data_IF_616725477080
#
_entry.id   IF_616725477080
#
_cell.length_a   1.000
_cell.length_b   1.000
_cell.length_c   1.000
_cell.angle_alpha   90.00
_cell.angle_beta   90.00
_cell.angle_gamma   90.00
#
_symmetry.space_group_name_H-M   'P 1'
#
loop_
_entity.id
_entity.type
_entity.pdbx_description
1 polymer ?
#
# COMPACT_ATOMS: atom_id res chain seq x y z
N UNK A 1 -17.48 -7.21 14.08
CA UNK A 1 -17.11 -8.16 13.87
C UNK A 1 -16.15 -7.73 12.98
N UNK A 2 -14.56 -7.85 12.72
CA UNK A 2 -13.66 -7.52 12.02
C UNK A 2 -13.29 -8.77 11.02
N UNK A 3 -12.73 -8.15 9.71
CA UNK A 3 -12.34 -8.70 8.62
C UNK A 3 -11.23 -8.65 8.65
N UNK A 4 -10.14 -9.48 8.23
CA UNK A 4 -8.84 -9.40 7.76
C UNK A 4 -8.29 -9.83 6.35
N UNK A 5 -8.20 -9.16 5.31
CA UNK A 5 -8.01 -9.36 3.78
C UNK A 5 -6.39 -9.13 3.21
N UNK A 6 -6.01 -10.28 2.43
CA UNK A 6 -4.78 -10.15 2.07
C UNK A 6 -4.49 -8.69 0.82
N UNK A 7 -3.39 -7.86 0.53
CA UNK A 7 -3.30 -7.20 -0.43
C UNK A 7 -3.46 -7.73 -1.79
N UNK A 8 -3.27 -7.05 -2.87
CA UNK A 8 -3.72 -7.98 -4.44
C UNK A 8 -2.09 -7.20 -4.80
N UNK A 9 -1.99 -7.95 -6.06
CA UNK A 9 -0.77 -7.34 -6.53
C UNK A 9 -1.01 -6.52 -7.77
N UNK A 10 -2.34 -6.20 -8.37
CA UNK A 10 -2.72 -5.29 -9.13
C UNK A 10 -2.78 -4.03 -8.66
N UNK A 11 -2.98 -2.92 -9.18
CA UNK A 11 -3.43 -2.00 -8.81
C UNK A 11 -4.34 -0.85 -9.16
N UNK A 12 -5.41 -0.37 -9.18
CA UNK A 12 -6.22 0.70 -9.87
C UNK A 12 -5.43 2.06 -9.68
N UNK A 13 -5.09 2.40 -10.09
CA UNK A 13 -4.03 4.15 -10.65
C UNK A 13 -4.91 5.22 -11.19
N UNK A 14 -5.73 4.40 -11.70
CA UNK A 14 -6.58 5.41 -12.85
C UNK A 14 -8.16 5.74 -12.08
N UNK A 15 -8.92 4.87 -11.46
CA UNK A 15 -10.09 4.76 -11.66
C UNK A 15 -10.40 6.45 -10.55
N UNK A 16 -11.39 7.26 -11.18
CA UNK A 16 -11.80 8.21 -10.08
C UNK A 16 -12.56 7.74 -8.70
N UNK A 17 -12.65 8.22 -7.42
CA UNK A 17 -13.69 7.55 -6.41
C UNK A 17 -14.68 8.17 -6.54
N UNK A 18 -15.79 6.98 -6.68
CA UNK A 18 -16.86 8.13 -6.74
C UNK A 18 -18.04 8.80 -5.83
N UNK A 19 -17.56 8.02 -4.57
CA UNK A 19 -17.90 8.78 -3.60
C UNK A 19 -17.55 10.20 -2.83
N UNK A 20 -17.75 11.10 -2.24
CA UNK A 20 -16.85 12.20 -1.51
C UNK A 20 -16.43 11.65 -0.16
N UNK A 21 -15.31 10.84 0.32
CA UNK A 21 -14.79 10.57 1.91
C UNK A 21 -13.35 11.21 2.30
N UNK A 22 -13.40 12.51 1.80
CA UNK A 22 -12.08 13.22 2.03
C UNK A 22 -12.10 13.32 3.70
N UNK A 23 -12.86 12.98 4.53
CA UNK A 23 -13.08 13.26 5.90
C UNK A 23 -12.69 12.09 6.88
N UNK A 24 -12.78 11.18 5.36
CA UNK A 24 -12.76 9.52 6.45
C UNK A 24 -10.72 9.17 6.13
N UNK A 25 -10.36 9.63 5.33
CA UNK A 25 -8.85 9.14 5.07
C UNK A 25 -8.16 9.45 5.98
N UNK A 26 -7.14 8.67 6.16
CA UNK A 26 -6.12 7.88 7.17
C UNK A 26 -5.14 7.64 6.51
N UNK A 27 -3.96 8.15 7.26
CA UNK A 27 -2.48 7.68 7.13
C UNK A 27 -2.23 6.66 7.77
N UNK A 28 -1.17 5.49 6.79
CA UNK A 28 -1.21 4.13 7.62
C UNK A 28 -0.60 4.42 9.04
N UNK A 29 -1.39 3.61 9.83
CA UNK A 29 -0.59 4.17 10.99
C UNK A 29 0.53 3.64 11.46
N UNK A 30 1.21 2.78 10.75
CA UNK A 30 2.76 2.31 10.47
C UNK A 30 3.58 2.90 9.92
N UNK A 31 3.77 3.78 9.43
CA UNK A 31 3.94 4.73 8.11
C UNK A 31 5.79 5.25 8.91
N UNK A 32 6.13 5.12 9.96
CA UNK A 32 7.80 5.21 10.00
C UNK A 32 8.36 3.87 10.00
N UNK A 33 7.42 2.74 9.63
CA UNK A 33 8.28 1.31 9.62
C UNK A 33 8.39 0.97 8.44
N UNK A 34 7.27 1.73 7.53
CA UNK A 34 6.68 1.89 5.79
C UNK A 34 8.31 2.91 5.34
N UNK A 35 8.68 3.85 5.91
CA UNK A 35 9.73 4.60 5.63
C UNK A 35 10.82 3.72 5.52
N UNK A 36 11.06 2.78 6.66
CA UNK A 36 12.60 2.09 7.03
C UNK A 36 12.55 1.08 6.13
N UNK A 37 11.74 0.36 5.24
CA UNK A 37 11.49 -0.81 4.47
C UNK A 37 11.67 -0.02 3.17
N UNK A 38 11.28 1.05 2.53
CA UNK A 38 11.09 1.96 1.30
C UNK A 38 12.71 2.65 1.14
N UNK A 39 13.16 2.97 2.06
CA UNK A 39 14.73 3.28 1.94
C UNK A 39 15.71 1.99 1.74
N UNK A 40 15.46 0.95 2.09
CA UNK A 40 16.01 -0.13 1.61
C UNK A 40 15.54 -0.64 -0.02
N UNK A 41 14.62 -0.33 -0.06
CA UNK A 41 14.03 -0.52 -1.57
C UNK A 41 14.20 0.60 -2.63
N UNK A 42 14.52 2.07 -2.38
CA UNK A 42 15.01 2.95 -2.76
C UNK A 42 16.18 2.72 -3.30
N UNK A 43 17.24 1.71 -2.70
CA UNK A 43 18.72 1.48 -2.80
C UNK A 43 18.70 0.18 -3.94
N UNK A 44 17.65 -0.38 -4.05
CA UNK A 44 17.91 -1.54 -4.95
C UNK A 44 17.73 -0.88 -6.49
N UNK A 45 18.27 -1.52 -7.70
CA UNK A 45 18.37 -1.59 -9.04
C UNK A 45 17.05 -1.96 -9.82
N UNK A 46 16.53 -1.89 -10.57
CA UNK A 46 15.94 -2.85 -11.60
C UNK A 46 15.66 -4.27 -11.37
N UNK A 47 17.39 -4.60 -11.69
CA UNK A 47 17.84 -6.20 -11.85
C UNK A 47 17.28 -6.93 -10.52
N UNK A 48 18.02 -6.00 -9.31
CA UNK A 48 17.86 -6.50 -7.69
C UNK A 48 16.30 -6.63 -7.29
N UNK A 49 15.13 -5.59 -7.65
CA UNK A 49 14.07 -6.08 -7.52
C UNK A 49 13.40 -7.05 -8.68
N UNK A 50 13.82 -7.44 -9.40
CA UNK A 50 13.65 -8.54 -10.04
C UNK A 50 13.85 -10.19 -9.84
N UNK A 51 14.93 -10.14 -9.58
CA UNK A 51 15.78 -11.10 -8.94
C UNK A 51 14.16 -11.10 -7.20
N UNK A 52 14.41 -10.22 -6.19
CA UNK A 52 13.60 -10.39 -4.73
C UNK A 52 12.58 -10.62 -5.48
N UNK A 53 12.04 -10.50 -6.24
CA UNK A 53 10.33 -10.38 -6.01
C UNK A 53 10.28 -11.65 -7.37
N UNK A 54 11.02 -11.86 -8.08
CA UNK A 54 10.57 -12.61 -8.92
C UNK A 54 9.96 -12.24 -10.17
N UNK A 55 9.26 -10.91 -10.40
CA UNK A 55 9.15 -10.34 -11.10
C UNK A 55 9.71 -9.99 -12.72
N UNK A 56 8.62 -9.91 -13.78
CA UNK A 56 9.16 -9.46 -15.17
C UNK A 56 10.28 -7.80 -15.05
N UNK A 57 11.24 -7.77 -16.25
CA UNK A 57 11.93 -6.21 -16.11
C UNK A 57 10.95 -5.28 -16.21
N UNK A 58 9.97 -5.16 -16.96
CA UNK A 58 8.80 -4.04 -17.04
C UNK A 58 8.36 -3.93 -15.65
N UNK A 59 8.16 -4.90 -14.98
CA UNK A 59 7.77 -4.66 -13.91
C UNK A 59 8.57 -4.30 -12.60
N UNK A 60 9.84 -4.19 -12.45
CA UNK A 60 11.09 -4.28 -11.91
C UNK A 60 11.50 -2.57 -11.92
N UNK A 61 11.41 -2.40 -13.38
CA UNK A 61 11.54 -0.82 -13.74
C UNK A 61 10.38 0.16 -13.24
N UNK A 62 9.05 -0.33 -13.29
CA UNK A 62 7.84 0.18 -12.97
C UNK A 62 8.11 0.41 -11.37
N UNK A 63 8.34 -0.79 -10.44
CA UNK A 63 8.28 -0.30 -9.34
C UNK A 63 9.68 0.14 -8.68
N UNK A 64 10.88 0.22 -9.35
CA UNK A 64 11.76 1.09 -9.27
C UNK A 64 11.22 2.69 -9.46
N UNK A 65 10.89 2.92 -10.01
CA UNK A 65 10.18 4.22 -10.72
C UNK A 65 9.21 4.52 -8.84
N UNK A 66 8.38 3.91 -9.07
CA UNK A 66 7.71 3.63 -7.88
C UNK A 66 8.29 4.19 -6.51
N UNK A 67 9.06 3.22 -6.23
CA UNK A 67 9.85 3.33 -4.53
C UNK A 67 10.44 4.78 -4.79
N UNK A 68 11.18 5.11 -5.85
CA UNK A 68 11.68 6.59 -6.13
C UNK A 68 10.68 7.71 -5.67
N UNK A 69 9.35 7.48 -6.26
CA UNK A 69 8.69 8.18 -6.16
C UNK A 69 8.18 8.38 -4.63
N UNK A 70 7.82 7.21 -4.25
CA UNK A 70 7.79 7.17 -2.67
C UNK A 70 7.65 7.90 -1.41
N UNK A 71 7.37 9.05 -1.22
CA UNK A 71 7.84 9.76 -0.08
C UNK A 71 6.69 10.25 0.52
N UNK A 72 7.39 10.09 2.09
CA UNK A 72 6.17 10.47 3.35
C UNK A 72 7.10 11.35 4.17
N UNK A 73 6.30 12.44 4.90
CA UNK A 73 6.65 13.16 6.31
C UNK A 73 6.01 13.55 6.72
N UNK A 74 6.26 14.25 7.68
CA UNK A 74 4.93 15.38 8.61
C UNK A 74 4.53 16.72 8.25
N UNK A 75 5.85 16.95 7.09
CA UNK A 75 5.48 18.28 6.28
C UNK A 75 4.46 17.99 5.37
N UNK A 76 4.78 16.62 4.64
CA UNK A 76 4.32 16.29 3.16
C UNK A 76 3.80 14.88 3.64
N UNK A 77 2.29 14.49 4.12
CA UNK A 77 1.91 13.60 4.24
C UNK A 77 1.01 13.19 3.33
N UNK A 78 0.51 12.08 2.87
CA UNK A 78 -0.06 11.01 1.60
C UNK A 78 -1.69 12.10 1.69
N UNK A 79 -2.00 13.00 0.57
CA UNK A 79 -2.89 13.02 -0.27
C UNK A 79 -3.89 12.54 -1.44
N UNK A 80 -5.15 12.88 -1.12
CA UNK A 80 -5.67 12.60 -2.77
C UNK A 80 -5.42 13.52 -3.51
N UNK A 81 -5.05 15.04 -3.63
CA UNK A 81 -4.71 15.98 -3.99
C UNK A 81 -3.57 15.42 -5.04
N UNK A 82 -3.88 15.82 -6.78
CA UNK A 82 -2.53 15.46 -7.53
C UNK A 82 -1.48 16.54 -6.98
N UNK A 83 -1.73 17.47 -6.90
CA UNK A 83 -0.85 18.72 -6.59
C UNK A 83 -0.04 18.55 -5.57
N UNK A 84 -0.33 17.94 -5.10
CA UNK A 84 0.64 17.29 -3.31
C UNK A 84 1.01 16.13 -3.69
N UNK A 85 0.95 15.43 -2.61
CA UNK A 85 1.70 14.01 -2.44
C UNK A 85 0.75 13.20 -2.81
N UNK A 86 0.10 13.07 -4.02
CA UNK A 86 -0.77 12.12 -4.33
C UNK A 86 -0.86 11.07 -3.75
N UNK A 87 -1.78 10.12 -3.46
CA UNK A 87 -1.64 8.61 -2.76
C UNK A 87 -3.66 8.15 -3.30
N UNK A 88 -3.93 7.06 -2.60
CA UNK A 88 -5.53 6.58 -3.05
C UNK A 88 -5.46 5.77 -2.21
N UNK A 89 -6.78 5.98 -1.41
CA UNK A 89 -6.81 5.15 -0.65
C UNK A 89 -6.89 3.43 -0.68
N UNK A 90 -6.42 2.79 -0.10
CA UNK A 90 -6.34 1.52 -0.15
C UNK A 90 -7.14 0.25 -0.87
N UNK A 91 -8.53 0.40 -0.20
CA UNK A 91 -8.86 -0.48 -0.92
C UNK A 91 -9.72 -0.05 -2.12
N UNK A 92 -9.50 1.01 -2.21
CA UNK A 92 -9.91 1.65 -3.77
C UNK A 92 -8.35 1.61 -5.06
N UNK A 93 -7.38 1.18 -4.36
CA UNK A 93 -5.87 1.13 -4.73
C UNK A 93 -5.98 -0.25 -5.25
N UNK A 94 -6.17 -1.63 -4.39
CA UNK A 94 -5.80 -2.73 -4.88
C UNK A 94 -7.09 -2.90 -5.57
N UNK A 95 -6.30 -4.08 -6.51
CA UNK A 95 -7.38 -4.53 -7.75
C UNK A 95 -7.09 -6.23 -7.52
N UNK A 96 -8.00 -6.64 -7.75
CA UNK A 96 -7.87 -8.40 -7.64
C UNK A 96 -9.11 -8.57 -7.67
N UNK A 97 -9.24 -10.78 -7.61
CA UNK A 97 -10.60 -10.91 -7.11
C UNK A 97 -11.62 -10.61 -6.00
N UNK A 98 -10.45 -10.47 -4.86
CA UNK A 98 -10.98 -10.43 -3.13
C UNK A 98 -11.37 -8.54 -3.38
N UNK A 99 -11.27 -7.53 -4.34
CA UNK A 99 -11.41 -6.53 -3.94
C UNK A 99 -12.23 -5.85 -5.16
N UNK A 100 -12.53 -7.44 -6.42
CA UNK A 100 -14.03 -6.94 -7.18
C UNK A 100 -15.09 -7.37 -6.00
N UNK A 101 -14.84 -8.55 -5.31
CA UNK A 101 -15.81 -8.89 -4.86
C UNK A 101 -16.26 -8.38 -3.68
N UNK A 102 -14.97 -7.19 -2.96
CA UNK A 102 -15.38 -6.40 -1.80
C UNK A 102 -16.28 -4.96 -2.58
N UNK A 103 -16.16 -4.91 -3.77
CA UNK A 103 -16.58 -3.71 -4.54
C UNK A 103 -17.05 -2.31 -4.65
N UNK A 104 -16.04 -2.12 -3.36
CA UNK A 104 -16.16 -0.50 -2.93
C UNK A 104 -16.13 0.65 -3.55
N UNK A 105 -16.39 0.15 -4.89
CA UNK A 105 -16.29 1.73 -6.12
C UNK A 105 -18.10 1.82 -6.22
N UNK A 106 -19.03 0.58 -5.54
CA UNK A 106 -20.88 0.30 -6.05
C UNK A 106 -21.09 0.75 -4.14
N UNK A 107 -20.32 1.05 -3.56
CA UNK A 107 -21.09 1.17 -2.07
C UNK A 107 -20.97 2.77 -1.72
N UNK A 108 -22.64 3.06 -1.23
CA UNK A 108 -22.55 4.38 -0.92
C UNK A 108 -21.16 4.66 0.47
N UNK A 109 -21.86 5.87 1.00
CA UNK A 109 -20.66 6.24 1.78
C UNK A 109 -20.39 5.76 3.30
N UNK A 110 -22.06 5.47 3.32
CA UNK A 110 -22.29 5.04 4.88
C UNK A 110 -21.37 3.64 4.94
N UNK A 111 -21.36 2.76 3.81
CA UNK A 111 -21.26 1.34 3.55
C UNK A 111 -19.66 1.44 3.63
N UNK A 112 -19.17 2.39 2.97
CA UNK A 112 -17.69 2.58 2.53
C UNK A 112 -17.20 3.05 4.35
N UNK A 113 -17.60 3.91 5.08
CA UNK A 113 -17.22 4.28 6.40
C UNK A 113 -16.93 3.23 7.28
N UNK A 114 -18.34 2.16 7.36
CA UNK A 114 -18.33 1.00 7.95
C UNK A 114 -17.65 0.28 7.34
N UNK A 115 -17.17 -0.06 6.64
CA UNK A 115 -15.98 -1.20 6.14
C UNK A 115 -14.85 -0.61 6.62
N UNK A 116 -14.74 0.51 6.33
CA UNK A 116 -13.24 1.05 6.94
C UNK A 116 -12.99 1.20 8.64
N UNK A 117 -13.85 0.46 8.67
CA UNK A 117 -13.80 0.22 10.58
C UNK A 117 -13.78 -0.60 10.63
N UNK A 118 -14.06 -1.72 10.07
CA UNK A 118 -14.61 -3.29 10.44
C UNK A 118 -13.38 -4.24 9.58
N UNK A 119 -12.83 -3.83 8.53
CA UNK A 119 -11.73 -4.34 7.41
C UNK A 119 -10.17 -3.76 8.21
N UNK A 120 -9.79 -4.92 8.24
CA UNK A 120 -8.11 -4.89 7.94
C UNK A 120 -7.25 -5.47 6.85
N UNK A 121 -6.35 -4.46 5.80
CA UNK A 121 -6.04 -5.39 4.83
C UNK A 121 -4.12 -5.68 5.48
N UNK A 122 -3.99 -6.85 5.16
CA UNK A 122 -2.54 -7.01 5.65
C UNK A 122 -1.34 -6.38 4.13
N UNK A 123 -0.25 -6.06 4.52
CA UNK A 123 0.67 -4.91 3.62
C UNK A 123 2.15 -5.29 4.21
N UNK A 124 2.71 -5.61 3.22
CA UNK A 124 4.34 -6.20 3.43
C UNK A 124 4.98 -4.74 3.64
N UNK A 125 4.43 -3.78 3.06
CA UNK A 125 4.96 -2.49 3.33
C UNK A 125 4.52 -1.19 4.68
N UNK A 126 3.34 -1.66 4.21
CA UNK A 126 2.45 -0.99 5.78
C UNK A 126 1.96 -1.90 6.40
N UNK A 127 2.53 -2.82 6.45
CA UNK A 127 2.04 -3.97 7.81
C UNK A 127 0.55 -4.24 7.92
N UNK A 128 -0.43 -3.06 8.53
CA UNK A 128 -1.84 -3.34 8.25
C UNK A 128 -2.51 -1.81 8.03
N UNK A 129 -3.42 -2.14 7.10
CA UNK A 129 -4.55 -0.74 6.40
C UNK A 129 -5.59 -0.98 7.06
N UNK A 130 -6.45 0.28 7.05
CA UNK A 130 -7.65 0.38 6.94
C UNK A 130 -7.93 0.15 5.22
N UNK A 131 -9.14 -0.05 4.77
CA UNK A 131 -9.58 0.61 3.77
C UNK A 131 -9.22 2.22 3.16
N UNK A 132 -9.85 2.84 4.47
CA UNK A 132 -9.53 4.38 3.85
C UNK A 132 -8.22 5.04 3.94
N UNK A 133 -7.00 4.17 4.49
CA UNK A 133 -5.57 4.39 4.17
C UNK A 133 -5.28 4.89 3.11
N UNK A 134 -4.61 6.12 3.29
CA UNK A 134 -3.85 7.17 1.62
C UNK A 134 -2.84 5.90 1.81
N UNK A 135 -2.27 5.09 0.41
CA UNK A 135 -1.18 4.70 0.30
C UNK A 135 -0.75 4.87 -1.26
N UNK A 136 0.45 5.34 -1.40
CA UNK A 136 1.35 5.35 -2.85
C UNK A 136 1.42 4.08 -3.36
N UNK A 137 1.35 3.33 -4.77
CA UNK A 137 1.85 2.02 -5.09
C UNK A 137 2.90 1.55 -5.00
N UNK A 138 2.89 0.48 -4.91
CA UNK A 138 4.32 -0.42 -4.41
C UNK A 138 3.81 -1.60 -4.92
N UNK A 139 4.95 -2.51 -4.72
CA UNK A 139 5.12 -3.69 -5.01
C UNK A 139 6.17 -4.25 -3.76
N UNK A 140 5.33 -5.04 -2.86
CA UNK A 140 6.33 -5.94 -1.49
C UNK A 140 5.29 -6.97 -0.97
N UNK A 141 5.19 -7.82 -1.16
CA UNK A 141 4.72 -9.27 -1.06
C UNK A 141 5.29 -9.69 0.20
N UNK A 142 4.57 -9.80 1.56
CA UNK A 142 4.68 -10.34 3.16
C UNK A 142 6.04 -11.34 2.37
N UNK A 143 6.02 -12.57 1.53
CA UNK A 143 6.78 -13.66 1.82
C UNK A 143 8.34 -13.53 0.91
N UNK A 144 8.37 -11.76 0.92
CA UNK A 144 9.71 -11.44 -0.07
C UNK A 144 10.97 -11.57 1.39
N UNK A 145 12.00 -12.26 0.55
CA UNK A 145 13.40 -12.10 1.65
C UNK A 145 14.30 -10.94 1.34
N UNK A 146 13.37 -9.55 1.94
CA UNK A 146 14.05 -8.53 2.08
C UNK A 146 15.01 -8.25 3.50
N UNK A 147 16.36 -8.08 2.98
CA UNK A 147 16.73 -8.07 4.38
C UNK A 147 17.56 -6.40 4.99
N UNK A 148 16.80 -6.75 5.72
CA UNK A 148 16.53 -4.98 6.44
C UNK A 148 17.36 -4.82 8.32
N UNK A 149 17.09 -3.67 8.81
CA UNK A 149 17.37 -3.99 9.40
C UNK A 149 17.16 -4.81 11.32
N UNK A 150 15.76 -5.73 10.82
CA UNK A 150 15.27 -5.84 11.85
C UNK A 150 15.65 -8.04 11.58
N UNK A 151 15.88 -8.23 10.46
CA UNK A 151 16.11 -9.57 9.81
C UNK A 151 16.30 -9.68 8.40
N UNK A 152 16.06 -10.82 7.96
CA UNK A 152 16.41 -11.50 6.56
C UNK A 152 14.85 -12.00 5.84
N UNK A 153 13.83 -11.11 6.72
CA UNK A 153 12.77 -11.25 5.60
C UNK A 153 11.63 -10.28 6.63
N UNK A 154 10.31 -10.17 5.99
CA UNK A 154 9.30 -9.28 6.20
C UNK A 154 9.13 -10.01 7.51
N UNK A 155 8.69 -11.39 7.59
CA UNK A 155 7.82 -11.36 9.27
C UNK A 155 8.75 -10.69 10.28
N UNK A 156 9.79 -11.80 10.12
CA UNK A 156 11.03 -10.97 11.36
C UNK A 156 11.02 -9.30 11.81
N UNK A 157 11.16 -8.87 10.19
CA UNK A 157 10.55 -7.32 10.82
C UNK A 157 9.39 -6.48 11.18
N UNK A 158 8.26 -7.52 11.08
CA UNK A 158 7.22 -6.87 11.80
C UNK A 158 6.60 -7.49 13.08
N UNK A 159 7.19 -8.53 13.43
CA UNK A 159 6.89 -9.47 14.68
C UNK A 159 8.14 -8.73 15.66
N UNK A 160 8.71 -7.78 15.31
CA UNK A 160 9.85 -7.15 16.37
C UNK A 160 9.34 -5.63 16.69
N UNK A 161 7.46 -5.40 16.72
CA UNK A 161 6.90 -4.36 16.63
C UNK A 161 6.79 -4.02 18.22
#
# INVERSE_FOLDING_TARGET
>A
MYFLLSPAKSLNETDAIPVNLGNYYSQPELIAHSQSLMKVLKSKEPVDLQELMSISDDLAQLNATRNQQWHWSEDKPFTDDESGNAAKPAGYLFDGDVYTGLDMYHMDKETAVYVNEHLGILSGLYGVLKPLDLIQPYRLEMGTKLKNARGDNLYEFWEKK
#
